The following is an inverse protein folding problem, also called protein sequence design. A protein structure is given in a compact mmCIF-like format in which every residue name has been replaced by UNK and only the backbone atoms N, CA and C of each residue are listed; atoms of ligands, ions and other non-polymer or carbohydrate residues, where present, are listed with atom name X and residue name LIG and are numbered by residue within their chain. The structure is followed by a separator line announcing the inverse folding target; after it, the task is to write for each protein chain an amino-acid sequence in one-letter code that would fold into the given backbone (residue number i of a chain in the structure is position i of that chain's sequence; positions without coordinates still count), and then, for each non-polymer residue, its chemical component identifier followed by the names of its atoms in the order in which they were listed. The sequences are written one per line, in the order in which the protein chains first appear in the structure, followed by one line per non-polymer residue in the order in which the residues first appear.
data_IF_837111543104
#
_entry.id   IF_837111543104
#
_cell.length_a   1.000
_cell.length_b   1.000
_cell.length_c   1.000
_cell.angle_alpha   90.00
_cell.angle_beta   90.00
_cell.angle_gamma   90.00
#
_symmetry.space_group_name_H-M   'P 1'
#
loop_
_entity.id
_entity.type
_entity.pdbx_description
1 polymer ?
#
# COMPACT_ATOMS: atom_id res chain seq x y z
N UNK A 1 15.80 30.73 8.56
CA UNK A 1 15.44 29.78 9.85
C UNK A 1 17.10 28.35 9.70
N UNK A 2 17.53 27.75 10.46
CA UNK A 2 18.75 27.43 9.87
C UNK A 2 17.79 25.76 9.68
N UNK A 3 16.91 25.13 10.36
CA UNK A 3 16.08 24.39 10.35
C UNK A 3 15.78 24.03 8.67
N UNK A 4 14.88 25.20 8.34
CA UNK A 4 14.06 25.48 6.82
C UNK A 4 15.12 24.85 5.58
N UNK A 5 16.43 25.82 5.99
CA UNK A 5 17.02 25.62 4.68
C UNK A 5 17.99 23.99 4.85
N UNK A 6 18.22 23.13 6.09
CA UNK A 6 18.20 21.89 6.23
C UNK A 6 17.57 20.77 5.32
N UNK A 7 15.97 21.18 5.63
CA UNK A 7 14.62 20.91 5.01
C UNK A 7 14.97 20.68 3.64
N UNK A 8 15.01 21.93 3.08
CA UNK A 8 15.16 22.13 1.40
C UNK A 8 16.19 21.55 0.88
N UNK A 9 17.77 21.59 1.48
CA UNK A 9 18.64 20.89 0.90
C UNK A 9 18.45 19.62 0.80
N UNK A 10 17.69 18.47 2.01
CA UNK A 10 17.50 17.34 1.43
C UNK A 10 16.47 16.91 0.79
N UNK A 11 15.78 17.92 1.22
CA UNK A 11 14.48 17.78 -0.13
C UNK A 11 14.95 17.46 -1.37
N UNK A 12 15.90 18.86 -2.00
CA UNK A 12 16.83 19.07 -3.67
C UNK A 12 17.57 17.09 -3.56
N UNK A 13 18.16 17.05 -2.60
CA UNK A 13 18.65 15.45 -2.37
C UNK A 13 17.40 14.34 -2.58
N UNK A 14 16.33 14.40 -2.53
CA UNK A 14 15.54 13.91 -2.71
C UNK A 14 15.26 12.78 -1.56
N UNK A 15 16.16 13.25 -0.20
CA UNK A 15 16.24 12.07 0.95
C UNK A 15 14.61 11.97 1.20
N UNK A 16 13.49 13.18 0.97
CA UNK A 16 12.20 13.05 1.92
C UNK A 16 10.95 12.14 0.58
N UNK A 17 11.20 10.89 0.58
CA UNK A 17 10.23 10.25 -0.10
C UNK A 17 8.98 10.06 0.38
N UNK A 18 8.43 10.62 1.24
CA UNK A 18 7.18 10.34 1.68
C UNK A 18 6.76 9.14 3.21
N UNK A 19 5.42 8.61 3.70
CA UNK A 19 5.42 7.39 3.87
C UNK A 19 6.12 6.14 2.88
N UNK A 20 6.59 5.07 4.14
CA UNK A 20 7.51 4.55 3.16
C UNK A 20 5.79 3.20 2.76
N UNK A 21 5.25 2.81 1.84
CA UNK A 21 4.27 1.64 1.89
C UNK A 21 4.10 0.62 2.42
N UNK A 22 3.17 0.49 3.09
CA UNK A 22 3.10 -0.69 4.19
C UNK A 22 2.88 -2.15 3.31
N UNK A 23 2.45 -1.96 2.67
CA UNK A 23 1.97 -2.76 1.47
C UNK A 23 3.22 -2.80 0.47
N UNK A 24 4.39 -3.51 0.56
CA UNK A 24 4.88 -4.02 -0.43
C UNK A 24 4.80 -4.87 -2.02
N UNK A 25 5.70 -5.68 -2.87
CA UNK A 25 5.49 -6.25 -3.77
C UNK A 25 5.14 -7.97 -2.95
N UNK A 26 5.81 -7.86 -1.90
CA UNK A 26 5.82 -9.02 -0.81
C UNK A 26 4.88 -9.78 0.10
N UNK A 27 3.88 -8.74 0.36
CA UNK A 27 3.66 -8.51 1.83
C UNK A 27 2.69 -9.72 1.42
N UNK A 28 2.73 -10.94 2.14
CA UNK A 28 1.54 -12.03 1.95
C UNK A 28 0.44 -11.98 2.19
N UNK A 29 0.11 -11.23 3.13
CA UNK A 29 -1.31 -10.87 3.45
C UNK A 29 -2.07 -10.19 2.73
N UNK A 30 -1.66 -9.19 1.90
CA UNK A 30 -2.09 -8.27 0.52
C UNK A 30 -1.71 -9.60 -0.84
N UNK A 31 -0.90 -10.07 -0.81
CA UNK A 31 -1.29 -11.02 -1.90
C UNK A 31 -2.05 -12.20 -1.57
N UNK A 32 -2.32 -13.03 -0.74
CA UNK A 32 -2.96 -13.32 -0.15
C UNK A 32 -4.68 -12.92 -0.52
N UNK A 33 -5.07 -11.61 -0.17
CA UNK A 33 -6.17 -10.94 0.04
C UNK A 33 -6.59 -10.47 -1.66
N UNK A 34 -5.81 -10.29 -2.28
CA UNK A 34 -5.68 -10.30 -4.08
C UNK A 34 -5.96 -12.31 -4.87
N UNK A 35 -5.64 -12.91 -4.22
CA UNK A 35 -6.03 -14.57 -4.39
C UNK A 35 -7.14 -14.85 -4.50
N UNK A 36 -7.61 -14.78 -3.38
CA UNK A 36 -8.84 -14.73 -2.78
C UNK A 36 -9.86 -13.76 -3.49
N UNK A 37 -9.85 -12.71 -3.62
CA UNK A 37 -10.42 -11.72 -4.71
C UNK A 37 -10.54 -11.93 -5.74
N UNK A 38 -9.96 -12.73 -6.65
CA UNK A 38 -9.24 -13.33 -7.74
C UNK A 38 -10.57 -15.03 -7.82
N UNK A 39 -10.49 -15.38 -6.37
CA UNK A 39 -10.92 -17.29 -6.91
C UNK A 39 -12.50 -16.55 -6.49
N UNK A 40 -13.03 -15.69 -6.33
CA UNK A 40 -14.28 -14.65 -6.38
C UNK A 40 -15.27 -15.43 -5.36
N UNK A 41 -15.03 -16.95 -4.35
CA UNK A 41 -15.72 -17.63 -3.77
C UNK A 41 -15.97 -16.44 -2.37
N UNK A 42 -15.56 -15.50 -1.94
CA UNK A 42 -15.97 -14.78 -0.78
C UNK A 42 -15.81 -13.36 -0.95
N UNK A 43 -16.78 -12.57 -0.41
CA UNK A 43 -17.38 -11.52 -0.25
C UNK A 43 -15.52 -10.75 0.38
N UNK A 44 -16.01 -9.34 -0.67
CA UNK A 44 -14.25 -8.60 0.19
C UNK A 44 -14.35 -7.88 1.70
N UNK A 45 -15.70 -8.19 2.44
CA UNK A 45 -15.43 -7.87 3.54
C UNK A 45 -14.93 -9.00 4.43
N UNK A 46 -15.42 -10.57 4.23
CA UNK A 46 -14.85 -11.26 4.60
C UNK A 46 -13.49 -11.56 4.53
N UNK A 47 -12.58 -11.22 2.76
CA UNK A 47 -11.30 -11.02 2.75
C UNK A 47 -10.49 -10.48 3.92
N UNK A 48 -11.50 -9.40 3.55
CA UNK A 48 -10.74 -8.32 4.80
C UNK A 48 -10.58 -8.45 6.35
N UNK A 49 -11.66 -9.26 7.18
CA UNK A 49 -11.40 -9.71 8.09
C UNK A 49 -10.52 -10.57 8.08
N UNK A 50 -10.27 -11.69 7.00
CA UNK A 50 -9.42 -13.26 7.18
C UNK A 50 -7.95 -12.26 7.27
N UNK A 51 -7.27 -11.33 6.04
CA UNK A 51 -6.42 -10.98 5.89
C UNK A 51 -6.02 -9.73 6.61
N UNK A 52 -6.45 -9.14 7.87
CA UNK A 52 -6.63 -7.71 8.15
C UNK A 52 -6.11 -7.01 7.66
N UNK A 53 -6.54 -6.92 6.12
CA UNK A 53 -6.42 -5.95 5.15
C UNK A 53 -7.59 -4.63 4.95
N UNK A 54 -7.14 -3.62 4.91
CA UNK A 54 -8.37 -2.66 4.77
C UNK A 54 -8.88 -2.69 3.30
N UNK A 55 -10.23 -2.72 2.98
CA UNK A 55 -11.05 -2.71 1.85
C UNK A 55 -10.37 -1.54 1.02
N UNK A 56 -10.31 -0.76 1.34
CA UNK A 56 -9.58 0.76 0.20
C UNK A 56 -7.86 -0.12 -0.27
N UNK A 57 -7.30 -0.45 0.76
CA UNK A 57 -5.77 -1.17 0.37
C UNK A 57 -5.80 -2.00 -0.59
N UNK A 58 -6.81 -2.82 -0.22
CA UNK A 58 -7.16 -3.89 -1.18
C UNK A 58 -7.88 -3.53 -3.01
N UNK A 59 -8.84 -2.42 -3.11
CA UNK A 59 -9.08 -1.83 -4.16
C UNK A 59 -8.12 -1.17 -5.13
N UNK A 60 -7.02 -0.55 -3.77
CA UNK A 60 -6.10 0.35 -4.69
C UNK A 60 -4.99 -0.67 -5.11
N UNK A 61 -4.61 -2.13 -4.67
CA UNK A 61 -3.94 -2.46 -4.99
C UNK A 61 -4.44 -2.87 -6.16
N UNK A 62 -5.83 -3.50 -6.49
CA UNK A 62 -6.27 -3.87 -8.08
C UNK A 62 -5.91 -2.77 -8.57
N UNK A 63 -6.41 -1.72 -8.33
CA UNK A 63 -6.06 -0.87 -9.71
C UNK A 63 -4.81 -0.30 -10.06
N UNK A 64 -3.67 -0.63 -8.56
CA UNK A 64 -2.30 -0.87 -9.25
C UNK A 64 -2.15 -1.41 -10.45
N UNK A 65 -2.71 -3.10 -10.76
CA UNK A 65 -2.83 -3.96 -11.49
C UNK A 65 -3.34 -3.71 -12.70
N UNK A 66 -3.92 -2.83 -13.24
CA UNK A 66 -4.68 -3.03 -14.10
C UNK A 66 -4.54 -1.38 -15.37
N UNK A 67 -3.15 -0.89 -14.92
CA UNK A 67 -2.66 0.22 -15.23
C UNK A 67 -1.36 0.08 -16.41
#
# INVERSE_FOLDING_TARGET
MRQREGIELAKKEGKFNGRLKKYHKNHAGMNYAVKLYKEGGMTVNQICEITNVSRASLYRKLSEGNK
#
